data_IF_996801668052
#
_entry.id   IF_996801668052
#
_cell.length_a   1.000
_cell.length_b   1.000
_cell.length_c   1.000
_cell.angle_alpha   90.00
_cell.angle_beta   90.00
_cell.angle_gamma   90.00
#
_symmetry.space_group_name_H-M   'P 1'
#
loop_
_entity.id
_entity.type
_entity.pdbx_description
1 polymer ?
#
# COMPACT_ATOMS: atom_id res chain seq x y z
N UNK A 1 -12.25 20.95 27.38
CA UNK A 1 -10.68 20.49 27.38
C UNK A 1 -10.74 19.12 27.27
N UNK A 2 -11.48 18.17 28.01
CA UNK A 2 -11.41 16.78 27.56
C UNK A 2 -11.31 16.25 26.12
N UNK A 3 -12.65 16.76 25.63
CA UNK A 3 -13.04 16.36 24.30
C UNK A 3 -11.84 16.95 23.29
N UNK A 4 -11.73 18.11 23.56
CA UNK A 4 -10.25 18.54 22.58
C UNK A 4 -9.09 17.86 22.76
N UNK A 5 -8.46 17.41 23.90
CA UNK A 5 -7.74 16.48 24.09
C UNK A 5 -7.56 15.16 23.25
N UNK A 6 -8.88 14.38 23.67
CA UNK A 6 -9.40 12.84 22.70
C UNK A 6 -9.12 13.47 21.49
N UNK A 7 -9.94 14.48 20.90
CA UNK A 7 -9.80 14.69 19.05
C UNK A 7 -8.44 14.60 18.83
N UNK A 8 -7.02 15.02 19.13
CA UNK A 8 -5.97 15.40 19.36
C UNK A 8 -5.42 14.26 19.40
N UNK A 9 -5.55 13.45 20.18
CA UNK A 9 -5.02 12.12 20.38
C UNK A 9 -5.22 10.44 19.12
N UNK A 10 -6.26 11.23 18.66
CA UNK A 10 -7.08 10.42 17.77
C UNK A 10 -6.69 10.60 16.48
N UNK A 11 -6.23 11.94 16.24
CA UNK A 11 -5.17 12.69 14.97
C UNK A 11 -3.94 11.98 15.26
N UNK A 12 -3.59 11.95 16.07
CA UNK A 12 -2.24 12.23 16.62
C UNK A 12 -1.65 10.19 16.27
N UNK A 13 -2.48 9.46 16.67
CA UNK A 13 -2.22 8.19 16.42
C UNK A 13 -2.76 7.75 15.25
N UNK A 14 -3.91 8.25 14.13
CA UNK A 14 -3.90 8.07 12.87
C UNK A 14 -2.35 8.42 12.33
N UNK A 15 -1.99 10.04 12.47
CA UNK A 15 -0.70 10.42 12.03
C UNK A 15 0.57 9.15 12.52
N UNK A 16 0.73 9.20 13.21
CA UNK A 16 1.50 7.67 13.93
C UNK A 16 1.38 6.48 13.04
N UNK A 17 -0.07 5.97 12.99
CA UNK A 17 -0.14 4.43 11.93
C UNK A 17 0.50 5.22 10.97
N UNK A 18 0.33 6.34 10.43
CA UNK A 18 0.50 6.68 8.49
C UNK A 18 2.00 6.58 8.78
N UNK A 19 2.50 7.44 9.46
CA UNK A 19 4.20 7.37 9.50
C UNK A 19 4.45 5.96 9.99
N UNK A 20 4.50 4.94 10.50
CA UNK A 20 4.82 3.74 10.74
C UNK A 20 4.72 2.86 9.29
N UNK A 21 3.87 2.95 8.56
CA UNK A 21 3.53 2.45 7.15
C UNK A 21 4.37 3.04 6.54
N UNK A 22 4.94 4.26 6.53
CA UNK A 22 5.32 5.16 5.70
C UNK A 22 7.05 4.48 6.15
N UNK A 23 7.71 4.35 7.32
CA UNK A 23 8.85 3.76 7.46
C UNK A 23 8.94 2.12 6.87
N UNK A 24 7.92 1.79 6.62
CA UNK A 24 7.77 0.59 6.30
C UNK A 24 7.82 0.23 5.09
N UNK A 25 7.26 1.03 4.03
CA UNK A 25 6.96 0.93 2.88
C UNK A 25 8.03 1.32 2.00
N UNK A 26 9.15 1.87 2.22
CA UNK A 26 10.31 2.60 1.41
C UNK A 26 10.00 3.50 0.32
N UNK A 27 10.09 4.83 0.51
CA UNK A 27 9.41 5.80 0.07
C UNK A 27 10.28 6.00 -1.85
N UNK A 28 9.64 6.50 -2.29
CA UNK A 28 10.59 6.85 -3.72
C UNK A 28 9.96 6.08 -4.74
N UNK A 29 10.91 5.58 -5.84
CA UNK A 29 10.71 5.14 -7.45
C UNK A 29 9.73 3.92 -6.87
N UNK A 30 10.29 2.61 -5.83
CA UNK A 30 9.47 2.13 -5.67
C UNK A 30 7.99 1.79 -5.21
N UNK A 31 7.17 3.10 -5.41
CA UNK A 31 5.72 3.55 -5.27
C UNK A 31 5.44 3.69 -6.65
N UNK A 32 6.44 4.17 -7.53
CA UNK A 32 6.16 4.20 -9.04
C UNK A 32 6.39 2.65 -9.84
N UNK A 33 7.26 1.71 -9.36
CA UNK A 33 7.37 0.40 -9.53
C UNK A 33 5.87 -0.30 -9.02
N UNK A 34 5.02 -0.17 -8.09
CA UNK A 34 4.34 -0.70 -6.99
C UNK A 34 2.91 -0.44 -8.35
N UNK A 35 2.78 0.99 -8.77
CA UNK A 35 1.67 0.98 -9.47
C UNK A 35 1.71 0.61 -10.85
N UNK A 36 2.54 0.47 -11.61
CA UNK A 36 3.50 -0.32 -12.56
C UNK A 36 2.95 -1.48 -12.80
N UNK A 37 2.95 -2.61 -11.50
CA UNK A 37 2.06 -3.77 -11.07
C UNK A 37 0.27 -3.80 -10.52
N UNK A 38 0.10 -2.59 -10.65
CA UNK A 38 -1.15 -2.36 -10.00
C UNK A 38 -2.17 -3.04 -11.41
N UNK A 39 -2.04 -2.90 -12.68
CA UNK A 39 -3.19 -3.95 -13.92
C UNK A 39 -2.50 -5.48 -13.07
N UNK A 40 -1.74 -5.85 -13.09
CA UNK A 40 -1.54 -7.25 -12.89
C UNK A 40 -2.42 -7.79 -11.57
N UNK A 41 -1.94 -6.89 -10.37
CA UNK A 41 -2.88 -6.87 -8.98
C UNK A 41 -4.73 -6.65 -9.53
N UNK A 42 -4.93 -5.68 -10.40
CA UNK A 42 -5.87 -5.63 -10.54
C UNK A 42 -6.72 -6.99 -11.51
N UNK A 43 -6.23 -7.48 -12.14
CA UNK A 43 -6.19 -8.43 -13.25
C UNK A 43 -6.40 -10.01 -12.41
N UNK A 44 -5.77 -9.90 -11.40
CA UNK A 44 -5.62 -11.65 -11.23
C UNK A 44 -6.70 -11.59 -9.70
N UNK A 45 -7.10 -12.91 -10.37
CA UNK A 45 -8.27 -13.54 -10.06
C UNK A 45 -7.90 -13.75 -8.37
N UNK A 46 -6.69 -14.23 -7.88
CA UNK A 46 -6.62 -14.85 -6.61
C UNK A 46 -6.37 -13.68 -5.50
N UNK A 47 -6.91 -12.41 -5.71
CA UNK A 47 -6.87 -10.77 -4.95
C UNK A 47 -8.59 -10.80 -4.73
N UNK A 48 -8.59 -10.66 -3.42
CA UNK A 48 -10.16 -10.44 -3.05
C UNK A 48 -10.42 -9.22 -3.86
N UNK A 49 -11.95 -8.87 -3.99
CA UNK A 49 -12.62 -7.84 -4.28
C UNK A 49 -12.28 -6.47 -3.65
N UNK A 50 -12.44 -6.96 -2.53
CA UNK A 50 -12.41 -6.31 -0.77
C UNK A 50 -11.11 -5.13 -1.57
N UNK A 51 -9.75 -5.98 -1.38
CA UNK A 51 -8.76 -5.44 -1.54
C UNK A 51 -8.23 -4.73 -2.99
N UNK A 52 -9.03 -4.82 -4.02
CA UNK A 52 -9.29 -4.28 -5.19
C UNK A 52 -10.21 -3.17 -4.73
N UNK A 53 -11.25 -3.23 -4.22
CA UNK A 53 -11.86 -2.38 -4.07
C UNK A 53 -11.37 -0.66 -3.15
N UNK A 54 -10.24 -1.68 -2.45
CA UNK A 54 -9.55 -0.25 -1.57
C UNK A 54 -8.43 0.49 -1.67
N UNK A 55 -7.81 -0.34 -3.08
CA UNK A 55 -6.89 -0.09 -3.75
C UNK A 55 -7.49 1.63 -4.77
N UNK A 56 -8.57 0.72 -5.15
CA UNK A 56 -9.30 2.10 -6.11
C UNK A 56 -10.02 3.12 -5.73
N UNK A 57 -10.41 2.88 -4.28
CA UNK A 57 -11.32 3.60 -3.42
C UNK A 57 -9.77 4.57 -3.13
N UNK A 58 -8.74 4.47 -2.51
CA UNK A 58 -7.79 5.59 -2.08
C UNK A 58 -7.54 6.30 -3.62
N UNK A 59 -7.13 5.50 -4.94
CA UNK A 59 -6.75 6.37 -6.27
C UNK A 59 -7.81 7.56 -6.33
N UNK A 60 -8.74 6.85 -6.70
CA UNK A 60 -10.09 7.91 -7.03
C UNK A 60 -10.13 8.74 -6.34
N UNK A 61 -10.19 8.83 -4.48
CA UNK A 61 -10.13 9.73 -3.73
C UNK A 61 -9.03 11.06 -3.07
N UNK A 62 -7.40 9.96 -4.38
CA UNK A 62 -6.16 10.97 -4.28
C UNK A 62 -6.38 11.97 -4.93
N UNK A 63 -7.39 11.35 -6.42
CA UNK A 63 -7.46 12.23 -7.74
C UNK A 63 -8.35 13.23 -7.71
N UNK A 64 -9.47 12.54 -6.69
CA UNK A 64 -10.48 13.78 -6.82
C UNK A 64 -10.25 14.81 -5.61
N UNK A 65 -9.66 14.64 -4.55
CA UNK A 65 -8.90 15.22 -3.66
C UNK A 65 -7.69 16.59 -4.84
N UNK A 66 -7.20 16.08 -5.60
CA UNK A 66 -6.16 17.00 -6.37
C UNK A 66 -6.81 17.84 -6.98
N UNK A 67 -8.21 17.22 -7.82
CA UNK A 67 -8.62 17.81 -8.76
C UNK A 67 -9.38 18.74 -8.10
N UNK A 68 -10.11 18.67 -6.77
CA UNK A 68 -10.98 19.30 -6.35
C UNK A 68 -10.48 20.95 -6.26
N UNK A 69 -9.02 21.19 -6.17
CA UNK A 69 -9.01 22.19 -5.48
C UNK A 69 -9.54 22.72 -4.01
N UNK A 70 -9.97 21.85 -3.43
CA UNK A 70 -10.13 22.01 -1.85
C UNK A 70 -9.07 21.53 -1.00
N UNK A 71 -8.78 22.64 -0.42
CA UNK A 71 -7.31 22.26 1.25
C UNK A 71 -8.48 21.97 1.77
N UNK A 72 -7.57 20.58 2.38
CA UNK A 72 -8.19 19.90 3.97
C UNK A 72 -7.92 21.15 5.14
N UNK A 73 -6.90 21.82 4.65
CA UNK A 73 -6.57 22.89 6.15
C UNK A 73 -6.58 24.46 4.79
N UNK A 74 -7.52 25.14 4.52
CA UNK A 74 -7.82 26.28 3.96
C UNK A 74 -6.24 27.15 4.06
N UNK A 75 -5.46 27.60 2.93
CA UNK A 75 -4.61 27.97 2.95
C UNK A 75 -4.66 29.58 3.76
N UNK A 76 -5.67 30.19 4.27
CA UNK A 76 -6.16 31.47 5.07
C UNK A 76 -5.19 30.97 6.63
N UNK A 77 -5.59 29.80 6.89
CA UNK A 77 -5.05 28.79 8.22
C UNK A 77 -3.55 28.66 8.23
N UNK A 78 -3.18 27.94 7.29
CA UNK A 78 -1.89 27.24 7.12
C UNK A 78 -0.65 28.31 6.41
N UNK A 79 -1.22 29.17 5.90
CA UNK A 79 -0.17 29.96 4.94
C UNK A 79 0.92 28.99 4.30
N UNK A 80 2.22 29.37 4.49
CA UNK A 80 3.58 28.89 3.60
C UNK A 80 3.31 27.44 3.89
N UNK A 81 2.02 26.59 4.98
CA UNK A 81 2.12 25.51 5.16
C UNK A 81 0.82 24.48 4.31
N UNK A 82 0.76 25.38 3.54
CA UNK A 82 -0.60 24.67 2.68
C UNK A 82 -0.33 23.46 1.49
N UNK A 83 0.69 22.99 1.34
CA UNK A 83 1.09 21.67 0.86
C UNK A 83 1.75 20.54 1.87
N UNK A 84 1.18 20.85 2.98
CA UNK A 84 1.01 19.97 4.11
C UNK A 84 0.24 18.88 4.03
N UNK A 85 -0.81 19.38 4.08
CA UNK A 85 -2.51 18.57 3.96
C UNK A 85 -1.99 17.60 2.73
N UNK A 86 -1.11 18.15 1.39
CA UNK A 86 -1.77 17.74 0.20
C UNK A 86 -0.47 16.26 0.52
N UNK A 87 0.36 16.52 1.36
CA UNK A 87 1.62 15.91 1.60
C UNK A 87 1.17 14.58 2.47
N UNK A 88 0.40 14.83 3.02
CA UNK A 88 -0.58 13.87 3.93
C UNK A 88 -1.52 12.76 3.17
N UNK A 89 -2.03 13.25 2.46
CA UNK A 89 -2.73 12.42 1.53
C UNK A 89 -2.48 11.75 0.37
N UNK A 90 -1.73 12.09 -0.52
CA UNK A 90 -0.31 11.60 -1.28
C UNK A 90 0.45 10.31 -0.44
N UNK A 91 1.07 10.36 0.83
CA UNK A 91 1.94 9.99 1.73
C UNK A 91 0.89 9.02 2.01
N UNK A 92 -0.63 9.07 2.54
CA UNK A 92 -1.53 7.95 3.02
C UNK A 92 -2.34 7.09 1.69
N UNK A 93 -2.00 7.61 1.08
CA UNK A 93 -2.51 7.36 -0.54
C UNK A 93 -1.40 5.84 -1.06
N UNK A 94 -0.28 6.41 -0.85
CA UNK A 94 1.33 5.47 -0.95
C UNK A 94 1.13 4.52 -0.05
N UNK A 95 0.98 4.88 0.93
CA UNK A 95 1.20 3.83 2.26
C UNK A 95 0.41 2.30 1.77
N UNK A 96 -1.07 2.75 1.58
CA UNK A 96 -2.03 2.06 1.19
C UNK A 96 -2.05 1.07 -0.20
N UNK A 97 -1.53 1.77 -0.74
CA UNK A 97 -1.38 0.99 -2.36
C UNK A 97 -0.02 -0.01 -1.97
N UNK A 98 0.98 0.55 -1.47
CA UNK A 98 1.97 0.05 -0.96
C UNK A 98 2.11 -1.39 -0.05
N UNK A 99 0.97 -1.57 0.96
CA UNK A 99 0.37 -2.34 1.58
C UNK A 99 -0.09 -2.85 0.86
N UNK A 100 -0.96 -3.31 -0.21
CA UNK A 100 -1.78 -4.34 -1.26
C UNK A 100 -1.08 -4.97 -1.90
N UNK A 101 -0.28 -3.85 -2.54
CA UNK A 101 0.55 -4.52 -3.42
C UNK A 101 1.86 -5.82 -3.01
N UNK A 102 2.08 -5.23 -1.90
CA UNK A 102 3.20 -6.49 -0.89
C UNK A 102 2.76 -7.74 -0.62
N UNK A 103 0.95 -7.15 -0.13
CA UNK A 103 0.45 -8.63 -0.02
C UNK A 103 0.24 -9.43 -1.21
N UNK A 104 -0.15 -8.70 -2.04
CA UNK A 104 0.17 -9.13 -3.56
C UNK A 104 1.28 -10.29 -4.00
N UNK A 105 2.60 -9.46 -3.58
CA UNK A 105 3.53 -9.97 -3.71
C UNK A 105 3.93 -11.58 -3.65
N UNK A 106 3.84 -11.20 -2.11
CA UNK A 106 4.17 -12.66 -1.00
C UNK A 106 3.42 -13.49 -1.66
N UNK A 107 1.47 -13.21 -2.07
CA UNK A 107 0.47 -14.24 -2.47
C UNK A 107 1.58 -14.88 -4.24
N UNK A 108 1.72 -13.77 -5.03
CA UNK A 108 2.31 -14.38 -6.21
C UNK A 108 3.85 -15.06 -6.19
N UNK A 109 4.91 -14.73 -4.94
CA UNK A 109 6.09 -15.65 -4.83
C UNK A 109 5.62 -16.88 -4.16
N UNK A 110 4.27 -17.37 -3.05
CA UNK A 110 4.47 -18.65 -2.41
C UNK A 110 4.07 -19.16 -3.72
N UNK A 111 3.46 -19.31 -4.59
CA UNK A 111 3.12 -19.79 -6.13
C UNK A 111 4.65 -20.30 -6.74
N UNK A 112 5.24 -19.74 -6.78
CA UNK A 112 6.07 -19.55 -8.04
C UNK A 112 7.40 -20.88 -7.21
N UNK A 113 7.32 -20.80 -6.06
CA UNK A 113 8.07 -22.38 -5.48
C UNK A 113 6.82 -23.81 -5.18
N UNK A 114 5.52 -23.21 -5.27
CA UNK A 114 4.69 -24.48 -5.09
C UNK A 114 4.97 -25.52 -5.86
N UNK A 115 5.65 -25.50 -7.12
CA UNK A 115 6.32 -26.97 -8.19
C UNK A 115 7.61 -27.44 -7.94
N UNK A 116 8.39 -27.02 -6.77
CA UNK A 116 9.37 -27.55 -6.19
C UNK A 116 9.42 -28.57 -5.71
N UNK A 117 9.56 -29.69 -5.67
CA UNK A 117 9.73 -30.85 -4.37
C UNK A 117 11.24 -30.79 -3.96
N UNK A 118 11.63 -30.27 -3.16
CA UNK A 118 12.57 -29.71 -2.33
C UNK A 118 13.74 -31.53 -1.69
N UNK A 119 12.28 -32.57 -1.64
CA UNK A 119 13.04 -33.49 -0.81
C UNK A 119 12.93 -34.97 -1.90
N UNK A 120 13.34 -34.53 -3.00
CA UNK A 120 13.33 -36.30 -3.93
C UNK A 120 14.55 -36.95 -3.78
N UNK A 121 14.48 -38.17 -2.64
CA UNK A 121 15.42 -38.98 -2.96
C UNK A 121 15.47 -40.09 -3.93
N UNK A 122 16.40 -39.77 -5.12
CA UNK A 122 16.18 -40.65 -6.32
C UNK A 122 16.90 -41.62 -6.08
N UNK A 123 16.68 -43.25 -6.24
CA UNK A 123 17.76 -44.25 -5.96
C UNK A 123 17.71 -44.58 -7.68
N UNK A 124 19.21 -44.32 -8.45
CA UNK A 124 19.08 -45.16 -9.59
C UNK A 124 19.69 -46.43 -8.93
N UNK A 125 18.65 -47.46 -9.59
CA UNK A 125 19.27 -49.22 -9.52
C UNK A 125 19.89 -49.28 -11.03
N UNK A 126 21.44 -49.29 -10.80
CA UNK A 126 21.71 -49.63 -11.75
C UNK A 126 21.31 -51.45 -12.50
N UNK A 127 20.77 -51.56 -13.50
CA UNK A 127 20.09 -53.12 -13.78
C UNK A 127 21.63 -53.80 -14.48
N UNK A 128 21.68 -54.21 -13.70
CA UNK A 128 23.13 -55.57 -14.02
C UNK A 128 23.31 -56.15 -15.15
N UNK A 129 23.92 -56.04 -15.97
CA UNK A 129 24.43 -56.57 -17.57
C UNK A 129 24.75 -57.95 -17.17
#
# INVERSE_FOLDING_TARGET
>A
MELLKRVIDIILDTLKKILVRFKNAKFGLLFIFDLLKLPDFMTDKRINIIDKVKVVSVLVFTVSYFVSGIDIIPEMLAGAFGFIDDAIVLIWSIGIVNEEINKYRIIAKQDKHSNIIENVEFSIKDEEE
#
